data_IF_021210115552
#
_entry.id   IF_021210115552
#
_cell.length_a   1.000
_cell.length_b   1.000
_cell.length_c   1.000
_cell.angle_alpha   90.00
_cell.angle_beta   90.00
_cell.angle_gamma   90.00
#
_symmetry.space_group_name_H-M   'P 1'
#
loop_
_entity.id
_entity.type
_entity.pdbx_description
1 polymer ?
#
# COMPACT_ATOMS: atom_id res chain seq x y z
N UNK A 1 -12.03 38.67 -6.80
CA UNK A 1 -11.62 37.30 -7.16
C UNK A 1 -12.41 36.30 -6.65
N UNK A 2 -12.78 35.19 -7.19
CA UNK A 2 -13.72 34.36 -6.95
C UNK A 2 -13.39 33.34 -5.29
N UNK A 3 -14.34 33.70 -4.34
CA UNK A 3 -14.20 33.62 -3.19
C UNK A 3 -14.48 32.31 -3.07
N UNK A 4 -14.86 31.33 -4.21
CA UNK A 4 -14.94 29.95 -3.97
C UNK A 4 -13.44 28.94 -4.33
N UNK A 5 -13.47 27.87 -2.93
CA UNK A 5 -12.27 27.16 -3.30
C UNK A 5 -11.96 26.37 -4.44
N UNK A 6 -10.96 26.69 -5.09
CA UNK A 6 -10.87 25.40 -5.70
C UNK A 6 -11.09 24.27 -5.27
N UNK A 7 -11.65 23.47 -6.53
CA UNK A 7 -12.19 21.96 -6.18
C UNK A 7 -11.57 21.13 -7.03
N UNK A 8 -11.24 19.85 -6.72
CA UNK A 8 -10.80 18.63 -7.30
C UNK A 8 -11.26 17.69 -6.95
N UNK A 9 -11.70 17.59 -8.62
CA UNK A 9 -12.82 15.76 -8.66
C UNK A 9 -11.77 14.43 -8.84
N UNK A 10 -12.17 13.42 -8.39
CA UNK A 10 -11.98 12.19 -7.93
C UNK A 10 -12.63 11.37 -8.79
N UNK A 11 -12.19 11.15 -9.91
CA UNK A 11 -12.61 10.01 -10.48
C UNK A 11 -13.40 8.66 -10.06
N UNK A 12 -14.54 7.97 -10.22
CA UNK A 12 -14.94 6.83 -9.93
C UNK A 12 -14.36 5.25 -10.46
N UNK A 13 -13.12 5.08 -10.33
CA UNK A 13 -12.39 4.43 -11.15
C UNK A 13 -12.87 2.73 -10.67
N UNK A 14 -13.85 2.21 -10.07
CA UNK A 14 -13.94 1.42 -9.52
C UNK A 14 -15.68 0.41 -10.11
N UNK A 15 -16.03 1.23 -10.25
CA UNK A 15 -17.67 0.87 -11.11
C UNK A 15 -17.80 -0.24 -11.56
N UNK A 16 -17.04 -0.59 -12.70
CA UNK A 16 -17.09 -1.86 -13.25
C UNK A 16 -15.93 -3.36 -13.04
N UNK A 17 -15.62 -2.95 -11.56
CA UNK A 17 -14.75 -4.26 -11.27
C UNK A 17 -15.63 -5.21 -10.69
N UNK A 18 -15.41 -6.45 -11.19
CA UNK A 18 -15.79 -7.45 -11.07
C UNK A 18 -15.82 -8.39 -9.95
N UNK A 19 -15.27 -8.35 -8.62
CA UNK A 19 -14.60 -8.58 -7.67
C UNK A 19 -15.76 -8.21 -6.82
N UNK A 20 -16.30 -8.49 -5.81
CA UNK A 20 -17.71 -7.79 -4.95
C UNK A 20 -16.61 -7.35 -3.38
N UNK A 21 -16.88 -6.36 -3.33
CA UNK A 21 -16.74 -5.73 -1.53
C UNK A 21 -17.56 -6.75 -0.82
N UNK A 22 -16.34 -7.59 0.03
CA UNK A 22 -16.50 -8.68 1.21
C UNK A 22 -15.51 -8.25 1.98
N UNK A 23 -15.87 -7.93 3.59
CA UNK A 23 -15.59 -7.84 4.56
C UNK A 23 -15.10 -9.34 5.51
N UNK A 24 -13.54 -8.93 5.88
CA UNK A 24 -13.71 -10.60 6.69
C UNK A 24 -14.38 -10.85 7.87
N UNK A 25 -15.31 -11.84 8.24
CA UNK A 25 -16.35 -12.16 9.45
C UNK A 25 -15.30 -11.45 10.72
N UNK A 26 -14.00 -12.11 11.05
CA UNK A 26 -13.25 -11.90 11.87
C UNK A 26 -12.63 -10.03 11.96
N UNK A 27 -13.14 -9.33 11.60
CA UNK A 27 -12.82 -7.95 11.27
C UNK A 27 -13.03 -7.33 12.98
N UNK A 28 -13.65 -6.73 13.49
CA UNK A 28 -13.88 -6.64 14.58
C UNK A 28 -12.63 -7.20 15.69
N UNK A 29 -12.48 -8.30 16.13
CA UNK A 29 -11.63 -9.26 16.57
C UNK A 29 -10.32 -9.17 16.74
N UNK A 30 -10.23 -8.94 15.44
CA UNK A 30 -8.47 -9.05 15.20
C UNK A 30 -8.18 -8.17 15.25
N UNK A 31 -9.21 -6.84 14.82
CA UNK A 31 -8.66 -5.40 14.69
C UNK A 31 -8.20 -5.32 16.53
N UNK A 32 -9.13 -5.64 17.45
CA UNK A 32 -9.13 -5.36 19.27
C UNK A 32 -7.48 -5.63 19.42
N UNK A 33 -7.06 -7.02 18.55
CA UNK A 33 -5.75 -7.45 19.13
C UNK A 33 -4.66 -6.61 18.73
N UNK A 34 -4.75 -6.76 17.15
CA UNK A 34 -3.64 -5.77 16.46
C UNK A 34 -3.76 -4.24 17.13
N UNK A 35 -4.46 -3.71 17.35
CA UNK A 35 -3.85 -2.25 17.89
C UNK A 35 -3.39 -2.35 19.02
N UNK A 36 -4.05 -3.21 19.99
CA UNK A 36 -3.67 -3.07 21.39
C UNK A 36 -2.37 -3.67 21.28
N UNK A 37 -1.82 -5.06 20.40
CA UNK A 37 0.02 -5.05 20.25
C UNK A 37 0.96 -3.84 19.97
N UNK A 38 -0.48 -3.23 18.75
CA UNK A 38 0.80 -2.58 18.02
C UNK A 38 0.90 -0.93 19.42
N UNK A 39 0.22 -0.50 19.54
CA UNK A 39 0.56 0.25 20.76
C UNK A 39 1.49 -0.02 22.20
N UNK A 40 1.55 -1.35 22.45
CA UNK A 40 2.09 -1.41 23.17
C UNK A 40 4.21 -1.40 22.68
N UNK A 41 3.99 -1.08 21.42
CA UNK A 41 5.47 -0.87 20.88
C UNK A 41 5.97 0.55 21.52
N UNK A 42 4.87 1.83 21.50
CA UNK A 42 5.60 2.87 21.96
C UNK A 42 5.94 3.25 21.07
N UNK A 43 5.56 3.16 19.57
CA UNK A 43 6.04 3.86 18.32
C UNK A 43 6.17 5.07 17.93
N UNK A 44 5.10 5.66 18.10
CA UNK A 44 4.20 7.09 17.95
C UNK A 44 4.48 8.05 18.88
N UNK A 45 3.70 8.75 19.16
CA UNK A 45 3.71 9.91 20.29
C UNK A 45 2.10 9.76 20.06
N UNK A 46 1.14 10.31 20.96
CA UNK A 46 0.26 9.89 21.37
C UNK A 46 -1.02 10.44 20.36
N UNK A 47 -0.14 11.99 19.49
CA UNK A 47 -1.26 12.54 18.95
C UNK A 47 -0.91 11.52 17.29
N UNK A 48 0.09 11.25 17.07
CA UNK A 48 0.58 10.28 15.72
C UNK A 48 0.03 9.05 15.89
N UNK A 49 -0.43 8.13 16.74
CA UNK A 49 -0.86 6.82 17.26
C UNK A 49 -2.76 7.25 17.18
N UNK A 50 -3.05 8.17 17.77
CA UNK A 50 -4.38 7.98 17.37
C UNK A 50 -4.42 8.53 15.78
N UNK A 51 -3.81 9.28 15.29
CA UNK A 51 -4.05 9.19 13.31
C UNK A 51 -3.44 8.08 12.77
N UNK A 52 -2.72 7.05 13.16
CA UNK A 52 -2.00 5.93 12.78
C UNK A 52 -3.78 4.93 12.81
N UNK A 53 -4.00 4.71 14.35
CA UNK A 53 -5.38 4.02 14.56
C UNK A 53 -6.54 4.46 13.54
N UNK A 54 -6.53 5.56 13.35
CA UNK A 54 -7.82 6.56 12.50
C UNK A 54 -7.45 5.76 10.97
N UNK A 55 -6.62 5.39 10.55
CA UNK A 55 -5.88 4.72 9.24
C UNK A 55 -6.88 3.56 8.88
N UNK A 56 -7.06 2.86 9.93
CA UNK A 56 -8.10 1.38 10.06
C UNK A 56 -7.31 0.23 9.41
N UNK A 57 -6.11 0.38 9.27
CA UNK A 57 -4.93 -0.64 8.53
C UNK A 57 -5.64 -2.03 8.54
N UNK A 58 -6.43 -2.33 9.98
CA UNK A 58 -7.23 -3.66 10.28
C UNK A 58 -8.26 -3.74 9.55
N UNK A 59 -9.02 -3.04 8.91
CA UNK A 59 -10.18 -2.79 7.88
C UNK A 59 -9.55 -3.01 6.36
N UNK A 60 -8.49 -2.38 5.90
CA UNK A 60 -7.84 -2.62 4.45
C UNK A 60 -7.40 -4.12 4.90
N UNK A 61 -6.91 -4.85 5.36
CA UNK A 61 -6.48 -6.90 5.80
C UNK A 61 -7.93 -7.17 5.56
N UNK A 62 -9.41 -6.66 6.02
CA UNK A 62 -10.33 -7.44 5.94
C UNK A 62 -10.76 -7.33 4.76
N UNK A 63 -10.79 -6.34 3.82
CA UNK A 63 -11.16 -6.47 2.79
C UNK A 63 -10.55 -7.04 1.47
N UNK A 64 -9.32 -6.76 1.71
CA UNK A 64 -8.15 -7.35 1.07
C UNK A 64 -7.75 -8.76 1.19
N UNK A 65 -8.36 -9.55 2.42
CA UNK A 65 -8.43 -10.81 2.65
C UNK A 65 -9.73 -11.47 2.97
N UNK A 66 -10.58 -11.10 2.18
CA UNK A 66 -12.53 -11.57 2.65
C UNK A 66 -12.82 -12.88 3.26
N UNK A 67 -11.42 -14.59 2.90
CA UNK A 67 -12.10 -15.31 2.80
C UNK A 67 -10.99 -15.94 3.68
N UNK A 68 -9.45 -15.20 4.18
CA UNK A 68 -8.20 -15.49 4.78
C UNK A 68 -9.30 -16.42 6.00
N UNK A 69 -8.23 -17.32 6.78
CA UNK A 69 -8.84 -17.76 8.04
C UNK A 69 -7.72 -16.41 9.05
N UNK A 70 -8.44 -16.62 10.50
CA UNK A 70 -8.38 -15.71 11.24
C UNK A 70 -6.72 -15.41 11.23
N UNK A 71 -5.81 -16.53 11.72
CA UNK A 71 -4.59 -16.35 11.82
C UNK A 71 -3.33 -15.91 10.60
N UNK A 72 -4.10 -15.84 9.45
CA UNK A 72 -3.52 -15.63 8.66
C UNK A 72 -3.76 -14.02 8.13
N UNK A 73 -5.28 -14.14 8.71
CA UNK A 73 -5.76 -12.10 8.40
C UNK A 73 -4.60 -11.66 9.91
N UNK A 74 -4.25 -12.36 10.88
CA UNK A 74 -3.73 -11.11 11.99
C UNK A 74 -2.17 -11.14 11.48
N UNK A 75 -1.39 -11.74 10.48
CA UNK A 75 -0.54 -11.42 9.88
C UNK A 75 -0.38 -10.64 9.16
N UNK A 76 -1.54 -10.81 8.45
CA UNK A 76 -1.98 -9.51 7.20
C UNK A 76 -1.96 -8.10 7.57
N UNK A 77 -3.22 -7.87 8.89
CA UNK A 77 -2.60 -6.75 9.60
C UNK A 77 -1.38 -6.60 9.93
N UNK A 78 -0.55 -7.36 11.11
CA UNK A 78 0.67 -6.92 11.28
C UNK A 78 1.88 -7.14 10.13
N UNK A 79 1.58 -7.32 9.17
CA UNK A 79 1.93 -6.36 7.72
C UNK A 79 1.88 -5.85 7.21
N UNK A 80 0.72 -5.45 7.12
CA UNK A 80 0.19 -3.48 7.05
C UNK A 80 0.44 -2.91 7.56
N UNK A 81 0.71 -2.89 9.37
CA UNK A 81 1.23 -2.34 10.13
C UNK A 81 2.40 -1.61 9.93
N UNK A 82 3.52 -2.90 9.72
CA UNK A 82 5.04 -3.17 9.77
C UNK A 82 5.36 -1.87 8.29
N UNK A 83 4.70 -1.95 6.97
CA UNK A 83 4.39 -1.30 6.06
C UNK A 83 4.15 0.42 6.31
N UNK A 84 3.13 0.27 7.36
CA UNK A 84 2.81 1.90 7.18
C UNK A 84 3.54 2.48 8.41
N UNK A 85 3.83 1.88 9.29
CA UNK A 85 4.68 2.55 10.01
C UNK A 85 6.48 2.71 9.76
N UNK A 86 7.09 1.90 8.87
CA UNK A 86 7.96 2.19 8.01
C UNK A 86 7.78 3.38 7.08
N UNK A 87 7.07 3.60 6.38
CA UNK A 87 6.94 5.03 6.03
C UNK A 87 7.01 6.02 6.56
N UNK A 88 6.29 6.06 8.24
CA UNK A 88 6.28 7.07 8.92
C UNK A 88 7.58 7.41 9.75
N UNK A 89 8.79 6.66 9.55
CA UNK A 89 10.07 6.32 10.32
C UNK A 89 11.11 7.21 8.77
N UNK A 90 10.90 6.53 7.62
CA UNK A 90 11.20 7.01 6.87
C UNK A 90 11.55 8.34 5.64
N UNK A 91 9.81 8.86 5.49
CA UNK A 91 9.65 9.61 5.10
C UNK A 91 9.78 10.80 5.38
N UNK A 92 10.28 10.98 6.69
CA UNK A 92 10.78 12.38 7.42
C UNK A 92 12.38 12.44 7.36
N UNK A 93 13.35 11.46 7.21
CA UNK A 93 14.51 10.83 7.00
C UNK A 93 15.72 11.33 5.73
N UNK A 94 16.47 11.69 5.71
CA UNK A 94 17.55 11.32 4.82
C UNK A 94 18.13 9.69 4.24
N UNK A 95 18.62 9.36 3.01
CA UNK A 95 19.48 8.57 2.49
C UNK A 95 19.46 7.83 3.51
N UNK A 96 20.89 7.86 4.33
CA UNK A 96 22.05 7.42 5.33
C UNK A 96 20.96 6.78 6.59
N UNK A 97 20.32 8.01 6.99
CA UNK A 97 19.51 7.15 8.33
C UNK A 97 17.88 6.19 7.89
N UNK A 98 18.01 6.40 6.47
CA UNK A 98 16.74 5.60 5.79
C UNK A 98 17.49 4.02 5.84
N UNK A 99 18.29 4.38 5.23
CA UNK A 99 19.43 2.90 5.10
C UNK A 99 19.74 2.05 6.45
N UNK A 100 19.83 3.08 7.33
CA UNK A 100 20.22 2.42 8.40
C UNK A 100 18.95 1.52 9.34
N UNK A 101 17.81 1.73 8.80
CA UNK A 101 16.82 1.72 9.20
C UNK A 101 16.16 0.64 8.70
N UNK A 102 16.13 0.77 7.26
CA UNK A 102 16.10 -0.74 6.22
C UNK A 102 17.06 -1.51 7.18
N UNK A 103 18.12 -1.20 6.87
CA UNK A 103 19.30 -2.52 7.46
C UNK A 103 19.09 -3.39 8.34
N UNK A 104 18.18 -2.49 9.23
CA UNK A 104 17.49 -3.38 10.56
C UNK A 104 16.59 -4.28 10.49
N UNK A 105 15.54 -3.59 9.48
CA UNK A 105 14.03 -4.44 9.17
C UNK A 105 14.85 -5.56 8.40
N UNK A 106 15.04 -5.68 7.51
CA UNK A 106 15.69 -6.71 6.86
C UNK A 106 16.57 -8.02 7.65
N UNK A 107 17.42 -6.93 8.88
CA UNK A 107 17.97 -8.41 9.62
C UNK A 107 17.22 -8.96 10.85
N UNK A 108 15.91 -8.42 10.94
CA UNK A 108 14.54 -8.81 11.80
C UNK A 108 14.25 -9.65 10.75
N UNK A 109 13.97 -9.52 9.52
CA UNK A 109 13.43 -10.74 9.01
C UNK A 109 14.41 -11.80 9.16
N UNK A 110 15.59 -11.73 8.14
CA UNK A 110 16.61 -12.59 8.21
C UNK A 110 16.63 -13.44 9.69
N UNK A 111 16.57 -12.75 10.63
CA UNK A 111 16.69 -13.38 11.94
C UNK A 111 15.55 -13.07 12.87
N UNK A 112 14.49 -13.72 12.30
CA UNK A 112 13.31 -13.28 13.63
C UNK A 112 13.10 -14.20 15.06
N UNK A 113 14.24 -14.81 15.26
CA UNK A 113 14.30 -15.32 16.22
C UNK A 113 15.46 -14.48 17.47
N UNK A 114 16.15 -13.82 16.38
CA UNK A 114 17.32 -12.83 17.69
C UNK A 114 17.10 -11.65 18.11
N UNK A 115 17.34 -11.83 19.36
CA UNK A 115 17.02 -10.88 20.48
C UNK A 115 17.57 -9.45 19.77
N UNK A 116 16.78 -8.23 19.78
CA UNK A 116 16.97 -7.25 19.25
C UNK A 116 18.04 -6.40 20.10
N UNK A 117 18.87 -5.48 19.56
CA UNK A 117 19.62 -4.91 20.73
C UNK A 117 18.58 -3.38 21.55
N UNK A 118 19.09 -3.29 22.61
CA UNK A 118 18.59 -2.56 23.45
C UNK A 118 18.70 -1.01 22.81
N UNK A 119 17.84 0.12 22.62
CA UNK A 119 18.06 1.36 21.73
C UNK A 119 18.42 1.54 19.93
N UNK A 120 18.18 -0.14 19.70
CA UNK A 120 17.98 -0.36 18.10
C UNK A 120 16.40 0.34 17.89
N UNK A 121 16.41 1.30 16.68
CA UNK A 121 14.97 1.41 15.98
C UNK A 121 13.81 0.38 16.30
N UNK A 122 12.75 0.69 16.97
CA UNK A 122 11.53 -0.03 17.19
C UNK A 122 11.24 -0.99 16.01
N UNK A 123 11.67 -0.32 15.12
CA UNK A 123 11.26 -0.87 13.27
C UNK A 123 11.96 -2.92 13.60
N UNK A 124 12.54 -2.58 14.28
CA UNK A 124 13.35 -3.88 14.28
C UNK A 124 12.93 -5.03 14.77
N UNK A 125 11.96 -4.40 16.34
CA UNK A 125 11.45 -5.32 16.72
C UNK A 125 9.84 -5.68 15.90
N UNK A 126 9.34 -4.55 15.87
CA UNK A 126 8.39 -4.72 15.01
C UNK A 126 8.53 -5.71 14.17
N UNK A 127 8.87 -5.49 12.73
CA UNK A 127 9.86 -6.58 11.67
C UNK A 127 9.83 -8.36 12.08
N UNK A 128 10.71 -8.05 13.50
CA UNK A 128 10.61 -9.44 14.35
C UNK A 128 9.43 -10.48 14.73
N UNK A 129 8.78 -9.50 15.30
CA UNK A 129 7.88 -9.72 15.57
C UNK A 129 6.52 -10.59 14.41
N UNK A 130 6.43 -9.35 13.83
CA UNK A 130 5.44 -9.77 12.30
C UNK A 130 5.89 -11.00 12.20
N UNK A 131 7.19 -11.79 11.68
CA UNK A 131 7.93 -12.39 10.79
C UNK A 131 8.23 -13.34 11.35
N UNK A 132 8.67 -13.30 13.05
CA UNK A 132 8.47 -14.67 13.76
C UNK A 132 6.83 -15.78 13.97
N UNK A 133 6.14 -14.38 14.00
CA UNK A 133 4.72 -15.13 13.96
C UNK A 133 4.09 -15.85 12.26
N UNK A 134 4.26 -14.95 11.75
CA UNK A 134 3.71 -15.22 10.05
C UNK A 134 4.38 -16.16 9.45
N UNK A 135 5.98 -16.78 9.72
CA UNK A 135 6.93 -17.25 8.75
C UNK A 135 6.05 -19.10 9.26
N UNK A 136 5.18 -19.41 10.64
CA UNK A 136 4.74 -20.19 10.62
C UNK A 136 3.91 -20.93 9.73
N UNK A 137 3.16 -20.11 9.27
CA UNK A 137 1.92 -20.92 8.53
C UNK A 137 1.96 -20.87 6.52
N UNK A 138 3.21 -20.02 6.04
CA UNK A 138 3.67 -20.30 4.71
C UNK A 138 4.57 -21.17 3.84
N UNK A 139 4.12 -21.97 3.29
CA UNK A 139 5.00 -22.86 2.50
C UNK A 139 6.03 -22.49 2.28
N UNK A 140 7.36 -23.10 1.96
CA UNK A 140 8.86 -22.76 2.37
C UNK A 140 8.81 -21.69 0.67
N UNK A 141 8.14 -21.93 -0.60
CA UNK A 141 8.07 -21.41 -1.32
C UNK A 141 7.82 -19.95 -1.18
N UNK A 142 6.40 -20.02 -0.53
CA UNK A 142 6.14 -18.45 -0.31
C UNK A 142 6.55 -17.68 0.84
N UNK A 143 7.49 -18.31 1.28
CA UNK A 143 8.27 -17.41 2.48
C UNK A 143 9.82 -17.10 1.51
N UNK A 144 9.92 -17.99 0.41
CA UNK A 144 11.09 -17.11 -0.93
C UNK A 144 10.58 -16.18 -1.45
N UNK A 145 9.51 -16.05 -1.97
CA UNK A 145 8.30 -14.75 -2.60
C UNK A 145 8.35 -13.45 -1.83
N UNK A 146 7.68 -13.92 -0.23
CA UNK A 146 7.69 -12.74 0.47
C UNK A 146 9.11 -12.18 0.99
N UNK A 147 9.76 -12.76 1.13
CA UNK A 147 11.44 -12.57 1.30
C UNK A 147 11.38 -11.72 -0.02
N UNK A 148 11.86 -12.42 -1.19
CA UNK A 148 11.97 -11.41 -2.15
C UNK A 148 11.35 -10.06 -2.71
N UNK A 149 9.84 -10.46 -2.18
CA UNK A 149 9.33 -8.95 -2.62
C UNK A 149 9.11 -7.84 -1.61
N UNK A 150 9.72 -8.63 -0.47
CA UNK A 150 9.75 -7.21 0.68
C UNK A 150 10.72 -7.03 0.55
N UNK A 151 12.42 -7.60 0.24
CA UNK A 151 13.64 -6.96 0.26
C UNK A 151 13.54 -6.41 -1.37
N UNK A 152 12.80 -5.73 -2.03
CA UNK A 152 12.67 -5.08 -3.31
C UNK A 152 11.67 -3.87 -2.84
N UNK A 153 11.02 -3.97 -2.22
CA UNK A 153 10.08 -3.19 -1.36
C UNK A 153 10.86 -2.52 -0.39
N UNK A 154 11.43 -2.69 0.63
CA UNK A 154 12.07 -2.18 1.40
C UNK A 154 13.03 -1.25 1.12
N UNK A 155 14.38 -2.35 0.12
CA UNK A 155 15.32 -1.47 -0.71
C UNK A 155 14.82 -0.55 -1.68
N UNK A 156 13.75 -0.22 -1.60
CA UNK A 156 13.40 0.50 -2.82
C UNK A 156 12.81 2.16 -2.26
N UNK A 157 12.72 2.09 -0.57
CA UNK A 157 12.05 2.99 0.15
C UNK A 157 13.96 3.82 0.28
N UNK A 158 14.83 3.64 0.01
CA UNK A 158 16.08 4.23 0.32
C UNK A 158 15.86 4.95 -1.23
N UNK A 159 15.73 4.40 -2.15
CA UNK A 159 15.71 4.91 -3.58
C UNK A 159 14.89 6.54 -3.70
N UNK A 160 13.50 5.93 -2.62
CA UNK A 160 12.77 7.71 -2.55
C UNK A 160 13.21 8.23 -1.69
N UNK A 161 13.85 7.96 -0.57
CA UNK A 161 14.49 8.93 0.17
C UNK A 161 15.51 9.30 -0.28
N UNK A 162 16.24 9.38 -1.17
CA UNK A 162 17.38 9.70 -2.02
C UNK A 162 16.57 10.68 -3.07
N UNK A 163 15.79 10.28 -3.58
CA UNK A 163 14.89 11.08 -4.54
C UNK A 163 14.07 12.17 -3.89
N UNK A 164 13.46 12.32 -2.56
CA UNK A 164 13.37 13.51 -2.21
C UNK A 164 14.26 13.96 -1.53
N UNK A 165 15.35 13.78 -0.75
CA UNK A 165 16.54 14.45 -0.90
C UNK A 165 17.25 15.88 -1.79
N UNK A 166 17.61 15.30 -2.93
CA UNK A 166 17.36 15.61 -4.06
C UNK A 166 16.84 16.32 -4.82
N UNK A 167 15.38 16.58 -4.47
CA UNK A 167 14.27 16.74 -5.36
C UNK A 167 14.15 16.36 -6.86
N UNK A 168 14.38 14.95 -7.11
CA UNK A 168 14.24 14.27 -8.08
C UNK A 168 13.27 14.28 -8.78
N UNK A 169 13.12 14.37 -10.11
CA UNK A 169 11.95 14.43 -10.79
C UNK A 169 11.99 13.32 -11.59
N UNK A 170 11.49 12.31 -11.74
CA UNK A 170 11.58 11.15 -12.55
C UNK A 170 10.40 11.18 -13.83
N UNK A 171 10.82 10.68 -14.70
CA UNK A 171 9.68 10.41 -15.80
C UNK A 171 8.45 9.55 -15.58
N UNK A 172 7.32 9.60 -15.96
CA UNK A 172 6.64 8.75 -15.67
C UNK A 172 7.11 7.11 -15.74
N UNK A 173 7.79 6.45 -16.99
CA UNK A 173 7.72 5.39 -16.77
C UNK A 173 8.83 5.05 -16.02
N UNK A 174 9.87 5.66 -15.08
CA UNK A 174 10.93 5.64 -13.94
C UNK A 174 10.29 5.82 -12.72
N UNK A 175 9.57 6.60 -13.09
CA UNK A 175 7.96 6.98 -11.76
C UNK A 175 7.48 5.27 -11.17
N UNK A 176 6.92 4.72 -12.51
CA UNK A 176 5.83 3.66 -12.54
C UNK A 176 6.64 2.23 -12.04
N UNK A 177 8.31 2.30 -12.81
CA UNK A 177 9.51 1.44 -12.06
C UNK A 177 9.35 1.60 -10.70
N UNK A 178 9.62 2.56 -9.96
CA UNK A 178 10.20 2.77 -8.92
C UNK A 178 8.84 2.49 -7.60
N UNK A 179 7.74 2.80 -8.50
CA UNK A 179 6.65 2.92 -7.35
C UNK A 179 6.08 1.64 -7.73
N UNK A 180 5.57 1.17 -8.34
CA UNK A 180 5.85 -0.98 -8.20
C UNK A 180 6.37 -1.31 -7.30
N UNK A 181 7.30 -1.04 -6.77
CA UNK A 181 8.15 -1.15 -5.25
C UNK A 181 7.64 -0.47 -4.49
N UNK A 182 7.85 0.68 -4.24
CA UNK A 182 7.79 1.40 -3.09
C UNK A 182 6.22 1.35 -2.53
N UNK A 183 5.08 1.01 -3.50
CA UNK A 183 3.91 0.87 -2.95
C UNK A 183 3.29 -0.19 -2.04
N UNK A 184 4.53 -1.29 -2.04
CA UNK A 184 4.41 -2.18 -0.86
C UNK A 184 3.01 -3.21 -1.12
N UNK A 185 3.03 -3.48 -2.46
CA UNK A 185 1.70 -3.84 -2.77
C UNK A 185 2.21 -5.63 -2.69
N UNK A 186 2.98 -5.89 -3.64
CA UNK A 186 3.74 -7.63 -3.96
C UNK A 186 4.08 -8.19 -2.16
N UNK A 187 4.51 -7.63 -1.57
CA UNK A 187 4.77 -8.24 -0.09
C UNK A 187 3.02 -8.75 0.60
N UNK A 188 2.24 -7.80 0.77
CA UNK A 188 1.10 -8.28 1.14
C UNK A 188 0.26 -9.63 0.52
N UNK A 189 1.38 -9.78 -0.98
CA UNK A 189 0.26 -10.77 -1.48
C UNK A 189 0.65 -12.05 -0.99
N UNK A 190 1.32 -12.44 -0.01
CA UNK A 190 1.90 -13.53 0.72
C UNK A 190 0.76 -14.18 1.22
N UNK A 191 -0.08 -13.19 2.61
CA UNK A 191 -1.09 -13.99 2.58
C UNK A 191 -2.34 -14.37 1.69
N UNK A 192 -2.32 -14.57 0.52
CA UNK A 192 -3.08 -15.02 -1.07
C UNK A 192 -2.55 -16.15 -0.77
N UNK A 193 -1.02 -16.32 -0.76
CA UNK A 193 -0.10 -17.29 -0.77
C UNK A 193 -0.62 -18.38 0.39
N UNK A 194 -0.70 -17.95 1.79
CA UNK A 194 -1.06 -18.66 2.76
C UNK A 194 -1.95 -19.64 2.64
N UNK A 195 -1.54 -21.09 2.60
CA UNK A 195 -2.51 -21.89 2.55
C UNK A 195 -2.53 -22.59 0.78
N UNK A 196 -1.78 -22.06 0.39
CA UNK A 196 -1.70 -22.49 -1.24
C UNK A 196 -0.22 -22.21 -1.53
N UNK A 197 0.32 -23.40 -1.86
CA UNK A 197 1.77 -23.78 -2.02
C UNK A 197 2.09 -24.29 -3.48
N UNK A 198 1.94 -22.91 -4.11
CA UNK A 198 2.31 -22.22 -5.23
C UNK A 198 3.65 -22.70 -6.02
N UNK A 199 4.13 -23.49 -6.81
CA UNK A 199 5.21 -23.79 -7.37
C UNK A 199 6.15 -22.71 -7.94
N UNK A 200 6.92 -22.57 -8.04
CA UNK A 200 8.04 -21.36 -8.30
C UNK A 200 7.34 -20.75 -9.78
N UNK A 201 7.30 -22.36 -10.55
CA UNK A 201 7.38 -22.05 -12.20
C UNK A 201 5.74 -21.67 -12.83
N UNK A 202 4.83 -21.81 -11.59
CA UNK A 202 3.72 -21.03 -11.35
C UNK A 202 3.37 -19.56 -11.00
N UNK A 203 4.71 -19.35 -9.91
CA UNK A 203 4.25 -18.04 -9.08
C UNK A 203 5.24 -17.30 -9.81
N UNK A 204 6.32 -17.49 -10.95
CA UNK A 204 7.58 -16.25 -11.32
C UNK A 204 6.95 -16.49 -13.47
N UNK A 205 5.49 -17.47 -12.99
CA UNK A 205 5.45 -17.43 -14.80
C UNK A 205 5.23 -16.16 -15.20
N UNK A 206 5.26 -15.33 -16.28
CA UNK A 206 4.96 -14.17 -16.81
C UNK A 206 3.65 -13.28 -16.81
N UNK A 207 2.77 -14.56 -16.98
CA UNK A 207 1.70 -14.01 -17.00
C UNK A 207 1.02 -13.98 -15.93
N UNK A 208 1.27 -14.58 -14.88
CA UNK A 208 1.02 -14.46 -13.32
C UNK A 208 1.46 -12.93 -12.86
N UNK A 209 2.96 -12.87 -12.98
CA UNK A 209 3.64 -11.69 -12.50
C UNK A 209 2.98 -10.79 -13.37
N UNK A 210 2.59 -10.84 -14.73
CA UNK A 210 2.49 -9.33 -15.30
C UNK A 210 0.61 -9.08 -14.72
N UNK A 211 -0.41 -10.02 -14.02
CA UNK A 211 -1.41 -9.98 -13.56
C UNK A 211 -1.29 -9.58 -12.00
N UNK A 212 -0.22 -9.69 -10.97
CA UNK A 212 -0.14 -9.18 -10.05
C UNK A 212 0.52 -7.70 -10.27
N UNK A 213 1.12 -7.21 -11.56
CA UNK A 213 1.75 -6.10 -11.39
C UNK A 213 0.61 -5.14 -11.88
N UNK A 214 -0.13 -5.61 -12.73
CA UNK A 214 -1.78 -4.82 -12.79
C UNK A 214 -2.46 -4.46 -11.56
N UNK A 215 -2.89 -5.13 -10.91
CA UNK A 215 -2.86 -4.86 -9.71
C UNK A 215 -2.41 -3.69 -9.10
N UNK A 216 -1.03 -4.14 -8.77
CA UNK A 216 -0.18 -3.45 -8.42
C UNK A 216 -0.24 -2.00 -8.60
N UNK A 217 -0.44 -2.24 -9.96
CA UNK A 217 -0.50 -0.59 -10.48
C UNK A 217 -1.66 0.13 -10.44
N UNK A 218 -3.06 -0.94 -10.38
CA UNK A 218 -4.09 -0.20 -9.48
C UNK A 218 -4.07 0.42 -8.61
N UNK A 219 -3.27 0.16 -7.58
CA UNK A 219 -3.43 0.75 -6.37
C UNK A 219 -2.25 1.54 -6.52
N UNK A 220 -1.52 1.50 -6.94
CA UNK A 220 -0.95 3.22 -7.27
C UNK A 220 -1.57 3.96 -7.81
N UNK A 221 -2.34 3.94 -8.67
CA UNK A 221 -3.06 4.85 -9.33
C UNK A 221 -4.15 5.43 -8.26
N UNK A 222 -5.14 4.56 -7.37
CA UNK A 222 -5.95 4.75 -6.56
C UNK A 222 -5.31 5.53 -5.52
N UNK A 223 -4.22 5.17 -5.03
CA UNK A 223 -3.33 5.52 -3.74
C UNK A 223 -3.11 7.01 -4.27
N UNK A 224 -2.72 7.10 -5.23
CA UNK A 224 -2.22 8.69 -5.70
C UNK A 224 -2.71 9.66 -5.81
N UNK A 225 -4.06 9.11 -6.85
CA UNK A 225 -5.27 10.05 -6.62
C UNK A 225 -5.68 10.39 -5.25
N UNK A 226 -5.99 9.59 -4.08
CA UNK A 226 -6.86 10.03 -3.19
C UNK A 226 -5.10 10.44 -2.26
N UNK A 227 -4.16 10.93 -2.52
CA UNK A 227 -3.09 11.12 -1.41
C UNK A 227 -2.94 12.35 -1.96
N UNK A 228 -2.82 12.97 -3.52
CA UNK A 228 -2.60 14.14 -4.27
C UNK A 228 -2.89 15.54 -3.19
N UNK A 229 -3.76 15.58 -2.88
CA UNK A 229 -4.10 16.74 -2.33
C UNK A 229 -2.84 17.01 -0.94
N UNK A 230 -2.82 15.94 -0.26
CA UNK A 230 -2.02 16.19 1.03
C UNK A 230 -1.05 16.28 0.55
N UNK A 231 -0.30 15.49 -0.33
CA UNK A 231 0.89 15.35 -0.46
C UNK A 231 1.12 16.88 -1.30
N UNK A 232 0.74 17.15 -1.94
CA UNK A 232 1.16 18.30 -2.91
C UNK A 232 0.72 19.71 -1.92
N UNK A 233 0.49 19.39 -0.92
CA UNK A 233 0.68 20.65 0.39
C UNK A 233 1.58 20.22 1.01
N UNK A 234 1.80 19.42 1.28
CA UNK A 234 3.15 18.95 2.13
C UNK A 234 4.47 18.81 1.34
N UNK A 235 4.36 19.37 -0.19
CA UNK A 235 5.38 19.53 -0.50
C UNK A 235 6.27 17.98 -1.07
N UNK A 236 5.71 16.56 -0.96
CA UNK A 236 5.65 15.71 -1.68
C UNK A 236 5.28 15.49 -2.84
N UNK A 237 4.76 16.14 -3.51
CA UNK A 237 4.52 15.77 -5.04
C UNK A 237 4.88 15.09 -5.87
N UNK A 238 6.62 15.08 -5.46
CA UNK A 238 7.61 14.42 -7.02
C UNK A 238 7.79 12.66 -7.11
N UNK A 239 6.74 12.03 -5.95
CA UNK A 239 6.81 10.62 -5.18
C UNK A 239 5.06 10.17 -6.10
N UNK A 240 4.06 11.34 -6.71
CA UNK A 240 2.85 11.11 -7.14
C UNK A 240 2.72 10.94 -8.41
N UNK A 241 1.84 10.38 -9.11
CA UNK A 241 1.70 9.97 -10.28
C UNK A 241 0.67 11.34 -10.97
N UNK A 242 -0.10 11.65 -10.15
CA UNK A 242 -1.23 13.01 -11.01
C UNK A 242 0.04 14.20 -11.21
N UNK A 243 1.07 14.15 -10.26
CA UNK A 243 1.77 15.27 -10.57
C UNK A 243 3.07 15.42 -11.19
N UNK A 244 3.50 13.99 -11.48
CA UNK A 244 4.23 13.30 -12.53
C UNK A 244 4.12 13.67 -14.23
N UNK A 245 2.19 13.69 -13.89
CA UNK A 245 1.55 13.98 -15.01
C UNK A 245 1.84 14.99 -16.15
N UNK A 246 1.53 15.90 -14.54
CA UNK A 246 0.65 17.24 -15.28
C UNK A 246 2.14 18.03 -15.61
N UNK A 247 3.43 17.68 -14.86
CA UNK A 247 4.68 17.99 -15.42
C UNK A 247 5.11 16.98 -16.88
N UNK A 248 5.62 16.42 -16.89
CA UNK A 248 5.76 15.22 -17.93
C UNK A 248 4.61 15.73 -19.38
N UNK A 249 3.36 16.12 -19.23
CA UNK A 249 2.33 15.93 -20.04
C UNK A 249 1.91 17.90 -20.60
N UNK A 250 2.55 18.21 -19.87
CA UNK A 250 1.98 19.47 -19.54
C UNK A 250 0.38 19.63 -19.42
N UNK A 251 -0.08 19.33 -18.38
CA UNK A 251 -1.52 19.06 -18.16
C UNK A 251 -1.48 20.06 -16.73
N UNK A 252 -3.39 20.55 -16.59
CA UNK A 252 -3.67 20.81 -15.24
C UNK A 252 -4.00 19.84 -14.78
N UNK A 253 -4.14 19.95 -13.18
CA UNK A 253 -4.81 18.99 -12.30
C UNK A 253 -5.84 17.80 -12.74
N UNK A 254 -6.70 18.44 -13.61
CA UNK A 254 -8.40 17.82 -13.63
C UNK A 254 -7.77 16.66 -14.72
N UNK A 255 -7.23 17.54 -16.14
CA UNK A 255 -6.75 16.82 -16.96
C UNK A 255 -5.61 15.77 -16.83
N UNK A 256 -4.84 15.99 -15.75
CA UNK A 256 -4.03 14.87 -15.21
C UNK A 256 -4.73 14.25 -14.25
N UNK A 257 -6.16 14.32 -13.22
CA UNK A 257 -7.02 13.04 -12.89
C UNK A 257 -7.71 12.35 -13.58
N UNK A 258 -8.20 12.91 -14.97
CA UNK A 258 -8.75 12.52 -16.16
C UNK A 258 -8.09 11.15 -16.75
N UNK A 259 -6.49 11.39 -17.24
CA UNK A 259 -5.43 10.63 -17.38
C UNK A 259 -5.24 9.76 -16.42
N UNK A 260 -5.12 9.90 -15.39
CA UNK A 260 -5.27 8.84 -14.30
C UNK A 260 -6.26 7.40 -14.34
N UNK A 261 -7.66 8.24 -14.35
CA UNK A 261 -8.77 7.59 -14.88
C UNK A 261 -8.55 6.15 -15.92
N UNK A 262 -7.29 7.31 -17.16
CA UNK A 262 -8.42 6.30 -18.33
C UNK A 262 -7.46 5.26 -18.41
N UNK A 263 -5.40 5.92 -17.77
CA UNK A 263 -4.75 4.49 -17.66
C UNK A 263 -5.24 3.39 -16.90
N UNK A 264 -6.17 3.86 -15.65
CA UNK A 264 -6.33 3.08 -14.50
C UNK A 264 -7.76 1.67 -15.07
N UNK A 265 -8.09 2.42 -16.04
CA UNK A 265 -9.18 1.46 -17.37
C UNK A 265 -8.53 0.56 -17.97
N UNK A 266 -7.21 1.29 -18.83
CA UNK A 266 -6.67 0.34 -19.41
C UNK A 266 -5.56 -0.79 -18.59
N UNK A 267 -5.16 -0.44 -17.65
CA UNK A 267 -4.59 -1.50 -16.55
C UNK A 267 -5.37 -2.50 -16.03
N UNK A 268 -6.97 -2.36 -15.66
CA UNK A 268 -8.16 -3.00 -15.53
C UNK A 268 -8.44 -3.68 -16.59
N UNK A 269 -8.42 -3.48 -17.76
CA UNK A 269 -8.48 -3.86 -19.05
C UNK A 269 -7.71 -5.72 -19.38
N UNK A 270 -6.59 -5.00 -18.75
CA UNK A 270 -5.15 -5.84 -19.83
C UNK A 270 -5.37 -7.10 -18.30
N UNK A 271 -5.59 -6.65 -16.92
CA UNK A 271 -5.91 -7.58 -15.63
C UNK A 271 -6.74 -8.49 -16.77
N UNK A 272 -8.14 -7.57 -16.91
CA UNK A 272 -9.18 -8.91 -17.57
C UNK A 272 -8.71 -9.85 -18.47
N UNK A 273 -8.56 -9.70 -19.82
CA UNK A 273 -7.77 -10.01 -20.80
C UNK A 273 -6.59 -10.96 -20.71
N UNK A 274 -5.80 -10.58 -19.58
CA UNK A 274 -4.48 -11.44 -19.17
C UNK A 274 -5.07 -12.84 -18.04
N UNK A 275 -6.16 -12.65 -18.22
CA UNK A 275 -6.67 -14.22 -16.99
C UNK A 275 -7.21 -14.83 -18.02
N UNK A 276 -7.39 -14.41 -19.31
CA UNK A 276 -7.62 -15.39 -20.35
C UNK A 276 -6.88 -16.17 -20.94
N UNK A 277 -5.03 -15.56 -20.84
CA UNK A 277 -3.58 -16.21 -21.00
C UNK A 277 -2.75 -16.98 -19.88
N UNK A 278 -3.69 -17.25 -18.81
CA UNK A 278 -3.25 -17.74 -17.57
C UNK A 278 -2.96 -19.55 -18.24
N UNK A 279 -2.20 -19.89 -18.41
CA UNK A 279 -2.22 -21.43 -19.09
C UNK A 279 -2.42 -22.71 -17.85
N UNK A 280 -2.96 -23.78 -18.23
CA UNK A 280 -3.56 -24.55 -17.54
C UNK A 280 -1.76 -25.53 -17.40
N UNK A 281 -1.80 -25.26 -15.76
CA UNK A 281 -0.78 -26.73 -15.03
C UNK A 281 -1.09 -28.03 -14.97
N UNK A 282 -2.04 -27.94 -14.81
CA UNK A 282 -3.34 -28.80 -14.80
C UNK A 282 -4.26 -29.03 -13.30
N UNK A 283 -5.51 -29.29 -13.37
CA UNK A 283 -6.26 -29.31 -12.35
C UNK A 283 -6.64 -28.78 -11.36
N UNK A 284 -5.27 -29.74 -10.40
CA UNK A 284 -4.96 -29.45 -8.86
C UNK A 284 -4.28 -28.07 -8.90
N UNK A 285 -3.22 -27.58 -9.69
CA UNK A 285 -2.44 -26.37 -9.19
C UNK A 285 -3.58 -25.74 -10.27
N UNK A 286 -4.31 -25.51 -11.29
CA UNK A 286 -5.29 -24.52 -11.59
C UNK A 286 -6.12 -23.56 -11.02
N UNK A 287 -6.96 -24.68 -9.78
CA UNK A 287 -7.92 -24.30 -8.53
C UNK A 287 -6.93 -23.09 -7.86
N UNK A 288 -5.80 -23.31 -7.38
CA UNK A 288 -4.59 -22.62 -6.80
C UNK A 288 -3.90 -21.30 -6.70
N UNK A 289 -4.08 -21.48 -8.58
CA UNK A 289 -3.87 -20.29 -9.01
C UNK A 289 -4.95 -19.34 -9.23
N UNK A 290 -6.31 -19.99 -9.54
CA UNK A 290 -7.32 -19.33 -9.75
C UNK A 290 -7.84 -18.40 -8.39
N UNK A 291 -7.40 -19.17 -7.03
CA UNK A 291 -7.55 -18.85 -5.41
C UNK A 291 -6.59 -17.76 -5.33
N UNK A 292 -5.22 -17.49 -5.59
CA UNK A 292 -4.52 -16.22 -5.69
C UNK A 292 -4.71 -15.78 -6.62
N UNK A 293 -4.88 -15.37 -7.99
CA UNK A 293 -5.50 -14.46 -8.60
C UNK A 293 -6.83 -13.86 -7.96
N UNK A 294 -7.63 -14.63 -7.68
CA UNK A 294 -8.94 -13.89 -6.67
C UNK A 294 -8.34 -12.98 -5.76
N UNK A 295 -7.53 -13.53 -5.15
CA UNK A 295 -7.08 -13.07 -3.88
C UNK A 295 -6.25 -11.41 -3.99
N UNK A 296 -5.79 -11.65 -5.32
CA UNK A 296 -4.80 -10.73 -5.77
C UNK A 296 -5.82 -9.22 -5.88
N UNK A 297 -6.70 -9.51 -6.51
CA UNK A 297 -7.39 -9.19 -7.48
C UNK A 297 -8.68 -8.16 -6.58
N UNK A 298 -9.08 -9.13 -5.18
CA UNK A 298 -9.27 -8.60 -4.27
C UNK A 298 -8.92 -7.00 -3.54
N UNK A 299 -7.88 -6.73 -3.87
CA UNK A 299 -6.63 -5.79 -3.21
C UNK A 299 -7.16 -4.43 -4.00
N UNK A 300 -7.95 -4.16 -5.80
CA UNK A 300 -7.65 -3.27 -6.59
C UNK A 300 -9.11 -2.59 -5.59
N UNK A 301 -10.27 -3.67 -4.97
CA UNK A 301 -11.25 -2.84 -4.21
C UNK A 301 -11.10 -2.59 -2.98
N UNK A 302 -10.47 -3.23 -2.14
CA UNK A 302 -9.82 -3.22 -0.93
C UNK A 302 -9.27 -1.80 -0.93
N UNK A 303 -8.29 -1.29 -1.59
CA UNK A 303 -7.55 -0.43 -1.23
C UNK A 303 -9.19 0.71 -1.97
N UNK A 304 -9.62 1.21 -2.89
CA UNK A 304 -10.55 2.02 -2.92
C UNK A 304 -11.83 2.40 -1.85
N UNK A 305 -12.35 1.14 -1.14
CA UNK A 305 -12.94 1.13 -0.86
C UNK A 305 -12.20 1.89 1.36
N UNK A 306 -11.49 1.78 1.17
CA UNK A 306 -10.43 1.38 2.61
C UNK A 306 -10.26 2.83 2.33
N UNK A 307 -9.65 3.65 1.34
CA UNK A 307 -9.45 4.61 1.09
C UNK A 307 -10.59 5.81 1.63
N UNK A 308 -11.80 5.91 1.47
CA UNK A 308 -12.87 6.85 1.92
C UNK A 308 -13.57 5.83 3.52
N UNK A 309 -13.29 4.90 3.97
CA UNK A 309 -14.18 4.15 4.91
C UNK A 309 -12.97 4.46 6.57
N UNK A 310 -11.56 4.82 5.81
CA UNK A 310 -10.30 4.66 6.44
C UNK A 310 -10.25 6.22 6.45
N UNK A 311 -9.68 7.12 7.43
CA UNK A 311 -10.11 8.72 7.98
C UNK A 311 -7.93 8.77 7.68
N UNK A 312 -7.52 7.98 6.77
CA UNK A 312 -6.15 8.68 6.34
C UNK A 312 -6.30 10.01 5.06
N UNK A 313 -6.85 9.93 4.29
CA UNK A 313 -6.91 10.58 3.25
C UNK A 313 -8.19 12.12 3.51
N UNK A 314 -9.08 11.43 3.81
CA UNK A 314 -10.55 12.27 4.47
C UNK A 314 -11.15 12.44 5.15
N UNK A 315 -10.33 12.12 6.88
CA UNK A 315 -10.84 12.26 8.20
C UNK A 315 -11.83 11.60 7.63
N UNK A 316 -12.82 12.02 8.77
CA UNK A 316 -14.52 11.64 8.79
C UNK A 316 -15.25 11.83 7.33
N UNK A 317 -15.12 12.91 6.32
CA UNK A 317 -15.71 13.37 5.79
C UNK A 317 -15.78 12.23 4.22
N UNK A 318 -14.87 11.18 4.36
CA UNK A 318 -14.44 9.54 3.56
C UNK A 318 -15.68 9.62 2.50
N UNK A 319 -17.15 8.98 3.37
CA UNK A 319 -18.45 8.64 2.92
C UNK A 319 -18.74 9.94 1.65
N UNK A 320 -18.49 11.30 2.44
CA UNK A 320 -19.09 12.58 2.08
C UNK A 320 -18.76 12.87 0.50
N UNK A 321 -17.31 12.32 0.49
CA UNK A 321 -15.89 12.46 -0.69
C UNK A 321 -16.47 11.39 -1.77
N UNK A 322 -16.29 10.39 -1.15
CA UNK A 322 -16.48 8.83 -1.70
C UNK A 322 -18.44 9.36 -2.82
N UNK A 323 -19.47 10.54 -2.07
CA UNK A 323 -20.23 10.14 -2.73
C UNK A 323 -20.39 11.41 -3.82
N UNK A 324 -19.90 12.37 -3.21
CA UNK A 324 -19.92 13.82 -3.90
C UNK A 324 -18.57 13.67 -5.54
N UNK A 325 -17.45 13.10 -5.00
CA UNK A 325 -15.94 12.99 -5.69
C UNK A 325 -15.54 14.27 -5.53
N UNK A 326 -15.77 15.01 -4.95
CA UNK A 326 -15.11 16.66 -4.74
C UNK A 326 -14.07 16.93 -3.31
N UNK A 327 -13.21 17.40 -3.67
CA UNK A 327 -12.63 17.79 -2.39
C UNK A 327 -12.09 19.27 -2.65
N UNK A 328 -11.90 20.51 -1.46
CA UNK A 328 -11.26 20.97 -1.61
C UNK A 328 -9.89 20.96 -1.71
N UNK A 329 -9.15 21.86 -2.70
CA UNK A 329 -7.71 21.88 -3.10
C UNK A 329 -6.82 22.73 -1.20
N UNK A 330 -6.14 21.99 -0.85
CA UNK A 330 -5.54 21.96 0.45
C UNK A 330 -4.49 23.51 -0.32
N UNK A 331 -3.99 24.32 0.70
CA UNK A 331 -2.77 25.23 0.48
C UNK A 331 -1.83 24.35 0.40
N UNK A 332 -0.57 25.14 -0.50
CA UNK A 332 0.67 24.77 0.17
C UNK A 332 0.70 25.56 2.09
N UNK A 333 1.78 24.28 2.47
CA UNK A 333 2.46 24.19 4.07
C UNK A 333 3.51 25.06 3.49
N UNK A 334 3.91 26.19 4.31
CA UNK A 334 5.30 26.83 4.21
C UNK A 334 6.35 25.76 4.84
N UNK A 335 7.51 25.53 4.12
CA UNK A 335 8.34 24.69 4.41
C UNK A 335 8.60 24.55 5.72
N UNK A 336 8.33 23.98 6.81
CA UNK A 336 8.67 23.56 8.31
C UNK A 336 7.52 23.19 8.95
N UNK A 337 7.44 21.93 9.34
CA UNK A 337 6.27 21.64 10.33
C UNK A 337 5.40 20.72 9.25
N UNK A 338 5.31 19.22 8.74
CA UNK A 338 4.43 18.52 9.01
C UNK A 338 5.12 17.00 9.46
N UNK A 339 5.29 16.80 10.49
CA UNK A 339 5.67 15.75 11.36
C UNK A 339 4.05 14.54 10.46
N UNK A 340 3.03 15.04 10.15
CA UNK A 340 2.02 14.29 10.22
C UNK A 340 1.58 13.67 8.50
N UNK A 341 2.30 13.11 8.08
CA UNK A 341 1.72 12.51 6.67
C UNK A 341 0.43 11.93 6.48
N UNK A 342 -0.12 11.14 8.31
CA UNK A 342 -0.86 10.60 8.29
C UNK A 342 -1.88 11.51 8.96
N UNK A 343 -2.43 12.51 9.84
CA UNK A 343 -3.04 13.63 9.86
C UNK A 343 -3.51 13.78 8.73
N UNK A 344 -5.11 13.30 8.36
CA UNK A 344 -6.19 14.10 7.26
C UNK A 344 -6.21 15.28 8.24
N UNK A 345 -6.78 16.54 7.23
CA UNK A 345 -6.48 18.07 6.89
C UNK A 345 -7.30 18.05 8.14
N UNK A 346 -7.11 19.00 9.58
CA UNK A 346 -8.22 19.14 10.20
C UNK A 346 -9.47 20.19 9.16
N UNK A 347 -10.52 20.10 9.69
CA UNK A 347 -11.68 20.83 8.84
C UNK A 347 -11.47 22.75 9.24
#
# INVERSE_FOLDING_TARGET
>A
MDARPKMIYLPDTMVTWPWPRTINPHYKDVKAEVDASFRDFKALSPELQEAFDKCDNARLSALAYPNAPREHRRSGCDLLNLLFIVDEYTDIENEAVTKEMVDIVLDALHNPHKIRPEGECILGEIARQFWARAIRSPSLPSQRHFRETFEEYINSVIVEALDREQDRKRSLDDYLKLRRKTIGAKPCFLITEMGIDLPDEVFYHPVIMDLADCITELLIIDNDMMSYNKEQAAGHEFHNLINIVMLELDLDRGSAMAWAAHYHAEVQKRFIDGLAKVPSWGPSIDVLVKEYLDGVANWALANYFWSYEGQRYFAAKGPEVQHTRLIPLLPKVSAGRSQLLYAAPSA
#
